data_IF_161646522313
#
_entry.id   IF_161646522313
#
_cell.length_a   1.000
_cell.length_b   1.000
_cell.length_c   1.000
_cell.angle_alpha   90.00
_cell.angle_beta   90.00
_cell.angle_gamma   90.00
#
_symmetry.space_group_name_H-M   'P 1'
#
loop_
_entity.id
_entity.type
_entity.pdbx_description
1 polymer ?
#
# COMPACT_ATOMS: atom_id res chain seq x y z
N UNK A 1 46.80 -51.36 -0.44
CA UNK A 1 46.02 -49.45 -0.15
C UNK A 1 44.79 -49.68 -1.19
N UNK A 2 43.29 -49.64 -0.29
CA UNK A 2 42.48 -49.16 -1.19
C UNK A 2 42.58 -47.72 -2.00
N UNK A 3 42.19 -48.03 -3.19
CA UNK A 3 41.66 -46.87 -3.92
C UNK A 3 40.46 -46.69 -3.35
N UNK A 4 40.50 -45.19 -2.74
CA UNK A 4 38.80 -44.32 -2.71
C UNK A 4 38.94 -43.55 -3.72
N UNK A 5 38.39 -44.52 -4.69
CA UNK A 5 37.13 -44.16 -6.05
C UNK A 5 37.13 -42.52 -5.59
N UNK A 6 37.88 -41.41 -6.43
CA UNK A 6 36.97 -40.03 -5.87
C UNK A 6 35.66 -39.87 -6.87
N UNK A 7 34.49 -39.49 -5.92
CA UNK A 7 33.49 -39.53 -5.84
C UNK A 7 33.15 -38.46 -6.91
N UNK A 8 32.30 -38.45 -7.97
CA UNK A 8 32.99 -37.34 -9.26
C UNK A 8 32.56 -35.67 -8.75
N UNK A 9 32.94 -35.44 -7.55
CA UNK A 9 32.57 -34.03 -7.21
C UNK A 9 31.49 -33.13 -8.29
N UNK A 10 30.34 -33.13 -7.41
CA UNK A 10 29.00 -31.86 -7.62
C UNK A 10 29.78 -30.44 -7.76
N UNK A 11 29.96 -29.73 -9.02
CA UNK A 11 30.55 -28.52 -9.15
C UNK A 11 29.54 -27.49 -8.85
N UNK A 12 29.73 -26.73 -8.18
CA UNK A 12 28.21 -25.19 -7.57
C UNK A 12 28.03 -25.47 -6.08
N UNK A 13 27.49 -24.72 -5.57
CA UNK A 13 27.31 -24.53 -3.93
C UNK A 13 26.29 -25.59 -3.65
N UNK A 14 27.19 -26.25 -2.57
CA UNK A 14 26.08 -27.52 -1.90
C UNK A 14 25.00 -26.95 -1.08
N UNK A 15 23.76 -27.36 -1.62
CA UNK A 15 22.83 -27.05 -0.61
C UNK A 15 22.35 -28.56 -0.09
N UNK A 16 22.16 -29.84 -0.20
CA UNK A 16 22.32 -30.43 1.04
C UNK A 16 23.60 -31.81 0.87
N UNK A 17 23.39 -32.24 1.77
CA UNK A 17 24.47 -33.53 1.70
C UNK A 17 23.89 -34.89 2.47
N UNK A 18 24.55 -36.27 1.67
CA UNK A 18 24.61 -37.14 2.19
C UNK A 18 24.89 -37.58 3.53
N UNK A 19 24.15 -38.64 4.42
CA UNK A 19 24.68 -39.30 5.59
C UNK A 19 26.63 -39.38 6.17
N UNK A 20 26.98 -39.44 4.73
CA UNK A 20 28.40 -39.47 4.59
C UNK A 20 28.92 -37.87 4.18
N UNK A 21 28.06 -36.87 4.39
CA UNK A 21 28.55 -35.44 4.29
C UNK A 21 28.97 -35.15 2.83
N UNK A 22 28.63 -35.99 2.31
CA UNK A 22 29.17 -35.61 0.56
C UNK A 22 27.92 -34.99 -0.18
N UNK A 23 27.70 -34.04 -1.17
CA UNK A 23 26.78 -32.72 -1.58
C UNK A 23 26.01 -33.92 -2.03
N UNK A 24 25.00 -33.77 -2.38
CA UNK A 24 23.52 -34.69 -2.88
C UNK A 24 22.89 -34.02 -3.38
N UNK A 25 23.40 -32.64 -3.40
CA UNK A 25 22.36 -31.64 -3.78
C UNK A 25 23.02 -30.26 -4.19
N UNK A 26 23.30 -29.96 -5.32
CA UNK A 26 24.10 -28.70 -5.65
C UNK A 26 23.49 -27.41 -6.34
N UNK A 27 23.75 -26.03 -6.38
CA UNK A 27 23.43 -25.22 -7.35
C UNK A 27 24.38 -24.42 -7.99
N UNK A 28 24.47 -24.83 -9.42
CA UNK A 28 25.27 -24.09 -10.30
C UNK A 28 24.60 -22.88 -11.03
N UNK A 29 25.58 -21.74 -10.96
CA UNK A 29 25.29 -20.37 -11.76
C UNK A 29 26.55 -20.77 -13.05
N UNK A 30 25.57 -20.43 -14.17
CA UNK A 30 26.50 -20.17 -15.32
C UNK A 30 27.30 -18.43 -15.47
N UNK A 31 28.07 -18.32 -16.11
CA UNK A 31 28.34 -17.08 -16.58
C UNK A 31 27.68 -15.91 -17.21
N UNK A 32 26.68 -16.54 -17.89
CA UNK A 32 25.44 -16.02 -18.28
C UNK A 32 24.58 -15.84 -17.50
N UNK A 33 24.57 -16.15 -16.37
CA UNK A 33 23.53 -15.86 -15.53
C UNK A 33 22.57 -16.73 -15.75
N UNK A 34 22.29 -17.67 -15.78
CA UNK A 34 21.51 -18.81 -16.17
C UNK A 34 22.34 -20.15 -14.91
N UNK A 35 21.20 -20.91 -13.90
CA UNK A 35 21.06 -21.63 -13.11
C UNK A 35 20.26 -22.59 -13.66
N UNK A 36 20.95 -23.37 -12.52
CA UNK A 36 20.64 -24.44 -12.20
C UNK A 36 20.53 -25.46 -11.20
N UNK A 37 19.68 -26.33 -10.16
CA UNK A 37 19.49 -27.32 -9.22
C UNK A 37 19.97 -28.77 -9.68
N UNK A 38 21.41 -29.36 -9.14
CA UNK A 38 21.58 -30.82 -9.58
C UNK A 38 21.20 -31.68 -8.09
N UNK A 39 20.78 -32.87 -8.71
CA UNK A 39 20.71 -33.88 -7.77
C UNK A 39 21.65 -35.01 -8.01
N UNK A 40 22.30 -35.37 -7.29
CA UNK A 40 23.11 -37.12 -7.51
C UNK A 40 21.80 -37.77 -6.37
N UNK A 41 21.83 -38.66 -7.47
CA UNK A 41 20.64 -39.87 -7.08
C UNK A 41 21.25 -41.35 -6.51
N UNK A 42 21.03 -42.18 -5.55
CA UNK A 42 21.43 -43.11 -5.13
C UNK A 42 22.10 -44.02 -6.09
N UNK A 43 21.94 -44.14 -7.63
CA UNK A 43 22.25 -44.83 -8.45
C UNK A 43 23.12 -44.24 -9.48
N UNK A 44 23.51 -43.16 -8.89
CA UNK A 44 24.77 -42.34 -9.38
C UNK A 44 24.08 -41.86 -10.60
N UNK A 45 23.08 -41.29 -10.79
CA UNK A 45 22.28 -40.33 -11.73
C UNK A 45 22.07 -39.23 -11.49
N UNK A 46 22.06 -38.21 -12.12
CA UNK A 46 22.00 -36.89 -11.95
C UNK A 46 20.50 -36.91 -12.59
N UNK A 47 19.66 -35.80 -11.64
CA UNK A 47 18.64 -35.17 -12.21
C UNK A 47 18.56 -33.24 -12.05
N UNK A 48 17.90 -32.59 -12.97
CA UNK A 48 18.56 -31.62 -13.27
C UNK A 48 17.21 -30.57 -13.05
N UNK A 49 17.19 -29.55 -12.51
CA UNK A 49 15.98 -28.78 -12.57
C UNK A 49 16.40 -27.03 -12.46
N UNK A 50 16.09 -26.61 -13.72
CA UNK A 50 16.55 -25.27 -14.39
C UNK A 50 15.44 -24.91 -14.96
N UNK A 51 15.70 -23.44 -15.42
CA UNK A 51 14.89 -22.72 -16.21
C UNK A 51 13.79 -23.19 -17.35
N UNK A 52 14.11 -24.22 -17.97
CA UNK A 52 13.12 -25.28 -18.64
C UNK A 52 12.42 -26.07 -18.04
N UNK A 53 12.69 -27.12 -16.74
CA UNK A 53 11.62 -27.53 -15.93
C UNK A 53 11.06 -26.76 -15.46
N UNK A 54 11.24 -25.86 -14.54
CA UNK A 54 10.44 -24.93 -14.02
C UNK A 54 9.14 -24.34 -15.32
N UNK A 55 9.65 -24.04 -16.64
CA UNK A 55 8.58 -23.40 -17.23
C UNK A 55 7.64 -24.00 -17.97
N UNK A 56 8.41 -25.60 -17.99
CA UNK A 56 7.15 -27.19 -18.28
C UNK A 56 6.07 -27.09 -17.06
N UNK A 57 6.50 -27.01 -15.72
CA UNK A 57 5.75 -26.70 -14.33
C UNK A 57 4.46 -25.78 -14.31
N UNK A 58 5.18 -23.99 -14.51
CA UNK A 58 3.74 -22.98 -14.90
C UNK A 58 3.20 -23.44 -15.99
N UNK A 59 3.70 -23.88 -16.90
CA UNK A 59 2.44 -23.73 -18.11
C UNK A 59 1.95 -25.23 -18.13
N UNK A 60 2.48 -26.15 -17.40
CA UNK A 60 1.46 -27.65 -17.53
C UNK A 60 0.34 -27.46 -16.75
N UNK A 61 -1.11 -28.75 -17.33
CA UNK A 61 -2.09 -28.59 -16.53
C UNK A 61 -1.81 -29.23 -15.16
N UNK A 62 -2.59 -28.62 -14.28
CA UNK A 62 -2.34 -28.96 -12.56
C UNK A 62 -2.52 -30.55 -12.20
N UNK A 63 -3.16 -31.47 -12.78
CA UNK A 63 -2.88 -32.89 -12.96
C UNK A 63 -1.90 -33.30 -13.66
N UNK A 64 -1.47 -32.84 -14.62
CA UNK A 64 0.20 -33.08 -15.40
C UNK A 64 1.49 -33.04 -14.30
N UNK A 65 1.32 -31.76 -13.51
CA UNK A 65 2.17 -30.97 -12.89
C UNK A 65 2.27 -31.84 -11.58
N UNK A 66 1.06 -32.56 -10.76
CA UNK A 66 0.81 -33.30 -9.98
C UNK A 66 1.58 -34.68 -10.38
N UNK A 67 1.04 -35.07 -11.20
CA UNK A 67 1.42 -36.56 -11.34
C UNK A 67 3.05 -36.55 -11.46
N UNK A 68 3.66 -35.01 -11.80
CA UNK A 68 5.20 -35.39 -12.19
C UNK A 68 5.60 -35.29 -11.03
N UNK A 69 5.46 -34.06 -10.01
CA UNK A 69 5.76 -34.23 -8.47
C UNK A 69 5.86 -34.54 -7.80
N UNK A 70 4.89 -35.81 -8.14
CA UNK A 70 4.50 -37.23 -7.48
C UNK A 70 5.27 -38.32 -7.79
N UNK A 71 6.03 -38.13 -9.39
CA UNK A 71 7.34 -38.69 -9.24
C UNK A 71 8.37 -38.46 -8.96
N UNK A 72 9.18 -37.36 -7.93
CA UNK A 72 9.85 -37.45 -7.44
C UNK A 72 10.08 -37.98 -6.10
N UNK A 73 11.24 -38.25 -6.19
CA UNK A 73 11.94 -38.81 -4.60
C UNK A 73 12.14 -37.54 -3.64
N UNK A 74 12.43 -37.12 -2.38
CA UNK A 74 11.95 -36.67 -1.73
C UNK A 74 13.34 -35.65 -1.37
N UNK A 75 14.49 -36.31 -1.83
CA UNK A 75 15.69 -35.50 -2.52
C UNK A 75 15.49 -34.41 -3.74
N UNK A 76 14.36 -35.34 -4.41
CA UNK A 76 14.19 -34.24 -5.71
C UNK A 76 13.32 -33.26 -6.03
N UNK A 77 11.94 -33.67 -4.58
CA UNK A 77 11.07 -32.60 -4.18
C UNK A 77 11.85 -31.38 -3.31
N UNK A 78 13.19 -31.88 -2.89
CA UNK A 78 14.12 -30.76 -2.26
C UNK A 78 14.36 -29.38 -3.06
N UNK A 79 14.79 -30.26 -4.10
CA UNK A 79 15.82 -29.52 -4.89
C UNK A 79 14.73 -28.93 -6.12
N UNK A 80 14.01 -29.48 -6.12
CA UNK A 80 12.39 -28.37 -6.95
C UNK A 80 11.88 -27.41 -5.98
N UNK A 81 11.70 -27.64 -4.73
CA UNK A 81 11.68 -26.41 -4.09
C UNK A 81 12.74 -25.34 -3.85
N UNK A 82 14.15 -25.94 -3.39
CA UNK A 82 15.37 -24.71 -3.74
C UNK A 82 14.93 -24.19 -4.88
N UNK A 83 15.24 -24.84 -6.26
CA UNK A 83 14.92 -24.29 -7.49
C UNK A 83 13.87 -23.10 -8.02
N UNK A 84 12.81 -23.13 -7.42
CA UNK A 84 11.23 -22.76 -7.21
C UNK A 84 11.62 -21.33 -6.33
N UNK A 85 12.58 -21.48 -5.07
CA UNK A 85 12.47 -20.70 -4.16
C UNK A 85 13.64 -19.35 -4.67
N UNK A 86 14.60 -19.52 -5.33
CA UNK A 86 15.88 -19.03 -6.06
C UNK A 86 15.21 -18.33 -7.14
N UNK A 87 14.11 -18.84 -7.95
CA UNK A 87 13.68 -18.21 -9.05
C UNK A 87 12.38 -17.23 -8.75
N UNK A 88 11.69 -17.52 -7.58
CA UNK A 88 10.45 -16.23 -6.81
C UNK A 88 11.20 -15.15 -6.58
N UNK A 89 12.41 -15.25 -5.99
CA UNK A 89 13.53 -14.53 -5.54
C UNK A 89 13.86 -13.46 -6.53
N UNK A 90 14.43 -13.75 -7.51
CA UNK A 90 14.97 -13.35 -8.89
C UNK A 90 13.53 -12.61 -9.57
N UNK A 91 12.56 -13.29 -10.16
CA UNK A 91 11.46 -12.74 -10.54
C UNK A 91 10.50 -11.52 -9.88
N UNK A 92 11.08 -11.62 -8.40
CA UNK A 92 9.96 -10.80 -7.47
C UNK A 92 11.21 -8.92 -7.11
N UNK A 93 12.76 -9.08 -7.82
CA UNK A 93 13.46 -8.53 -7.83
C UNK A 93 13.33 -7.57 -9.10
N UNK A 94 13.30 -8.35 -10.22
CA UNK A 94 12.68 -8.07 -11.73
C UNK A 94 10.96 -7.35 -11.37
N UNK A 95 10.06 -8.05 -11.04
CA UNK A 95 9.10 -6.94 -10.74
C UNK A 95 9.04 -5.81 -10.18
N UNK A 96 9.65 -5.67 -9.03
CA UNK A 96 10.26 -4.31 -8.14
C UNK A 96 11.20 -3.57 -8.68
N UNK A 97 11.91 -4.59 -9.55
CA UNK A 97 12.61 -3.34 -10.53
C UNK A 97 11.53 -2.74 -11.81
N UNK A 98 10.92 -3.35 -12.47
CA UNK A 98 9.82 -2.40 -13.23
C UNK A 98 9.18 -1.96 -13.02
N UNK A 99 8.48 -2.22 -11.24
CA UNK A 99 7.38 -1.30 -10.98
C UNK A 99 7.81 0.12 -11.13
N UNK A 100 9.56 0.41 -10.34
CA UNK A 100 9.96 1.63 -9.78
C UNK A 100 10.31 2.05 -11.44
N UNK A 101 10.78 1.39 -12.30
CA UNK A 101 10.83 1.97 -13.80
C UNK A 101 9.59 3.06 -14.18
N UNK A 102 8.54 1.86 -13.80
CA UNK A 102 6.92 2.60 -14.37
C UNK A 102 6.62 3.39 -13.73
N UNK A 103 6.96 3.67 -12.44
CA UNK A 103 6.79 4.80 -11.04
C UNK A 103 7.63 5.76 -11.97
N UNK A 104 8.84 5.72 -12.01
CA UNK A 104 9.86 6.87 -12.46
C UNK A 104 9.29 7.53 -14.20
N UNK A 105 8.78 6.94 -14.80
CA UNK A 105 8.34 7.16 -16.02
C UNK A 105 7.18 8.16 -16.17
N UNK A 106 6.15 7.37 -14.90
CA UNK A 106 4.66 8.35 -14.63
C UNK A 106 5.04 10.06 -14.24
N UNK A 107 6.06 9.84 -12.95
CA UNK A 107 6.50 10.73 -12.68
C UNK A 107 7.25 11.73 -14.26
N UNK A 108 8.20 11.25 -14.82
CA UNK A 108 8.71 12.07 -15.69
C UNK A 108 7.43 12.83 -16.73
N UNK A 109 6.47 12.08 -16.73
CA UNK A 109 5.33 12.17 -17.70
C UNK A 109 4.30 13.31 -17.59
N UNK A 110 4.46 13.64 -16.11
CA UNK A 110 3.77 14.27 -15.10
C UNK A 110 4.65 16.36 -15.16
N UNK A 111 5.77 15.84 -15.04
CA UNK A 111 6.20 17.13 -15.03
C UNK A 111 6.72 17.52 -16.95
N UNK A 112 6.76 16.71 -17.66
CA UNK A 112 6.79 16.87 -18.99
C UNK A 112 4.93 17.81 -19.15
N UNK A 113 4.11 17.27 -18.46
CA UNK A 113 2.82 17.56 -18.75
C UNK A 113 2.29 18.96 -18.31
N UNK A 114 3.54 19.41 -17.27
CA UNK A 114 3.12 20.61 -16.39
C UNK A 114 4.24 21.71 -17.39
N UNK A 115 5.15 21.63 -18.52
CA UNK A 115 6.27 21.48 -18.90
C UNK A 115 7.39 22.01 -17.76
N UNK A 116 7.59 21.31 -16.60
CA UNK A 116 8.54 21.46 -15.68
C UNK A 116 9.86 20.10 -16.36
N UNK A 117 10.97 20.70 -15.07
CA UNK A 117 11.86 18.93 -15.25
C UNK A 117 11.66 18.90 -14.20
N UNK A 118 12.68 17.61 -14.15
CA UNK A 118 12.84 16.61 -12.57
C UNK A 118 13.07 17.47 -11.73
N UNK A 119 14.28 18.54 -12.22
CA UNK A 119 14.89 19.90 -11.29
C UNK A 119 14.01 20.61 -10.39
N UNK A 120 12.37 20.78 -11.00
CA UNK A 120 11.54 21.88 -10.66
C UNK A 120 11.24 21.72 -8.94
N UNK A 121 10.91 23.08 -8.26
CA UNK A 121 10.56 22.54 -6.81
C UNK A 121 9.22 23.26 -6.66
N UNK A 122 8.42 22.36 -5.55
CA UNK A 122 7.12 22.56 -5.26
C UNK A 122 6.62 23.80 -5.57
N UNK A 123 7.61 25.22 -5.47
CA UNK A 123 6.85 25.99 -5.57
C UNK A 123 6.46 26.41 -7.36
N UNK A 124 7.77 25.59 -7.90
CA UNK A 124 7.50 25.97 -9.53
C UNK A 124 6.48 24.82 -9.73
N UNK A 125 6.06 23.78 -9.48
CA UNK A 125 5.13 22.97 -9.27
C UNK A 125 3.42 23.66 -8.80
N UNK A 126 3.65 24.60 -8.17
CA UNK A 126 2.58 25.23 -7.61
C UNK A 126 1.96 26.03 -8.36
N UNK A 127 2.89 27.00 -8.87
CA UNK A 127 2.94 28.30 -10.16
C UNK A 127 2.22 27.50 -11.64
N UNK A 128 3.08 26.30 -11.82
CA UNK A 128 2.88 25.74 -13.08
C UNK A 128 0.94 25.29 -13.20
N UNK A 129 0.78 24.34 -12.02
CA UNK A 129 -0.96 24.17 -11.56
C UNK A 129 -1.97 24.86 -11.71
N UNK A 130 -1.39 26.30 -10.96
CA UNK A 130 -1.71 27.55 -11.10
C UNK A 130 -2.44 28.04 -12.56
N UNK A 131 -1.42 28.58 -13.06
CA UNK A 131 -0.97 28.73 -14.43
C UNK A 131 -2.05 28.15 -15.63
N UNK A 132 -2.16 26.42 -15.39
CA UNK A 132 -2.69 25.38 -16.22
C UNK A 132 -3.85 25.29 -15.82
N UNK A 133 -4.55 25.02 -14.80
CA UNK A 133 -6.18 25.28 -13.87
C UNK A 133 -6.64 26.57 -14.24
N UNK A 134 -5.94 27.70 -14.10
CA UNK A 134 -6.43 29.26 -14.74
C UNK A 134 -7.04 28.49 -16.49
N UNK A 135 -6.87 27.77 -17.37
CA UNK A 135 -7.07 28.21 -18.17
C UNK A 135 -8.15 26.51 -18.95
N UNK A 136 -7.61 26.07 -17.95
CA UNK A 136 -8.17 24.32 -18.71
C UNK A 136 -9.91 24.27 -17.07
N UNK A 137 -10.06 25.25 -16.98
CA UNK A 137 -11.36 25.42 -15.60
C UNK A 137 -12.28 25.09 -16.74
N UNK A 138 -13.48 24.16 -16.53
CA UNK A 138 -14.53 23.60 -17.10
C UNK A 138 -15.59 24.72 -17.39
N UNK A 139 -15.76 26.15 -16.23
CA UNK A 139 -16.52 26.87 -16.78
C UNK A 139 -16.37 27.93 -17.97
N UNK A 140 -14.82 28.29 -18.18
CA UNK A 140 -14.09 28.50 -19.67
C UNK A 140 -14.17 27.92 -20.34
N UNK A 141 -14.37 26.33 -20.46
CA UNK A 141 -14.29 25.93 -22.06
C UNK A 141 -15.90 24.52 -21.73
N UNK A 142 -16.71 25.84 -21.77
CA UNK A 142 -17.88 25.61 -21.81
C UNK A 142 -18.55 24.16 -21.08
N UNK A 143 -18.35 24.01 -19.73
CA UNK A 143 -18.52 22.97 -18.53
C UNK A 143 -18.49 21.49 -18.97
N UNK A 144 -18.65 21.12 -20.06
CA UNK A 144 -18.69 19.93 -20.49
C UNK A 144 -17.47 18.61 -19.55
N UNK A 145 -18.43 17.35 -20.02
CA UNK A 145 -17.75 16.47 -18.80
C UNK A 145 -16.40 16.48 -19.39
N UNK A 146 -16.08 16.33 -20.59
CA UNK A 146 -14.88 16.20 -21.15
C UNK A 146 -13.75 17.69 -20.39
N UNK A 147 -14.28 18.61 -20.67
CA UNK A 147 -13.71 19.37 -19.57
C UNK A 147 -13.34 19.29 -18.15
N UNK A 148 -14.05 18.67 -17.59
CA UNK A 148 -14.55 18.43 -16.11
C UNK A 148 -13.01 17.25 -16.24
N UNK A 149 -13.29 16.07 -17.00
CA UNK A 149 -12.22 14.70 -17.14
C UNK A 149 -11.05 15.43 -17.05
N UNK A 150 -10.55 16.46 -17.82
CA UNK A 150 -9.30 16.74 -18.27
C UNK A 150 -8.89 17.69 -16.92
N UNK A 151 -9.39 18.53 -16.74
CA UNK A 151 -9.15 19.49 -15.20
C UNK A 151 -9.34 18.46 -13.85
N UNK A 152 -9.55 16.98 -14.36
CA UNK A 152 -9.56 15.95 -12.84
C UNK A 152 -8.30 15.50 -13.21
N UNK A 153 -7.61 14.83 -14.35
CA UNK A 153 -6.74 14.16 -14.69
C UNK A 153 -5.51 14.88 -14.74
N UNK A 154 -5.27 16.38 -14.88
CA UNK A 154 -4.77 17.57 -14.37
C UNK A 154 -4.53 17.57 -12.58
N UNK A 155 -5.39 17.77 -11.99
CA UNK A 155 -5.57 17.68 -10.56
C UNK A 155 -4.37 16.31 -10.15
N UNK A 156 -5.08 15.44 -10.59
CA UNK A 156 -4.28 13.92 -10.35
C UNK A 156 -3.25 13.82 -10.57
N UNK A 157 -2.26 14.45 -11.76
CA UNK A 157 -1.11 14.55 -11.72
C UNK A 157 -0.31 15.55 -11.15
N UNK A 158 -0.99 16.82 -10.67
CA UNK A 158 -0.66 17.29 -9.45
C UNK A 158 -0.03 16.88 -7.94
N UNK A 159 -1.29 16.19 -8.01
CA UNK A 159 -1.41 15.22 -6.13
C UNK A 159 -0.10 14.27 -6.26
N UNK A 160 -0.06 13.52 -7.61
CA UNK A 160 1.12 12.30 -7.56
C UNK A 160 2.47 13.33 -7.42
N UNK A 161 2.75 14.16 -8.23
CA UNK A 161 4.04 15.13 -7.92
C UNK A 161 4.15 15.76 -6.47
N UNK A 162 3.20 16.23 -6.26
CA UNK A 162 3.31 16.87 -4.70
C UNK A 162 3.62 16.42 -3.22
N UNK A 163 3.05 14.56 -3.23
CA UNK A 163 3.15 13.82 -2.68
C UNK A 163 5.02 13.09 -2.69
N UNK A 164 5.32 13.55 -4.10
CA UNK A 164 6.81 13.74 -4.26
C UNK A 164 7.66 14.59 -4.07
N UNK A 165 6.98 15.80 -2.81
CA UNK A 165 7.87 16.62 -2.31
C UNK A 165 7.33 16.75 -0.47
N UNK A 166 6.68 15.28 0.01
CA UNK A 166 6.37 15.68 1.28
C UNK A 166 7.62 14.87 1.67
N UNK A 167 7.70 15.54 2.95
CA UNK A 167 8.88 14.55 3.29
C UNK A 167 8.07 13.33 3.85
N UNK A 168 9.18 12.13 3.65
CA UNK A 168 8.59 10.98 4.06
C UNK A 168 9.12 10.64 5.55
N UNK A 169 7.93 10.79 6.54
CA UNK A 169 8.03 10.46 7.62
C UNK A 169 8.31 9.42 7.78
N UNK A 170 9.62 9.19 8.29
CA UNK A 170 10.42 7.52 8.97
C UNK A 170 8.99 6.27 9.15
N UNK A 171 9.03 5.27 8.12
CA UNK A 171 8.09 4.43 8.34
C UNK A 171 8.07 4.06 9.89
N UNK A 172 7.39 4.27 10.95
CA UNK A 172 6.63 3.88 12.16
C UNK A 172 7.21 2.85 12.95
N UNK A 173 8.39 2.74 13.59
CA UNK A 173 8.96 0.98 13.82
C UNK A 173 7.67 0.06 14.48
N UNK A 174 7.50 -1.09 14.75
CA UNK A 174 6.41 -0.73 15.77
C UNK A 174 6.43 -0.60 17.00
N UNK A 175 5.35 -0.01 17.64
CA UNK A 175 5.15 0.42 18.91
C UNK A 175 5.01 -0.88 19.69
N UNK A 176 5.97 -1.73 20.12
CA UNK A 176 5.85 -2.80 21.13
C UNK A 176 5.10 -2.20 22.53
N UNK A 177 4.01 -2.10 22.37
CA UNK A 177 3.40 -2.05 23.74
C UNK A 177 3.79 -2.41 25.10
N UNK A 178 4.01 -1.61 25.63
CA UNK A 178 4.41 -2.20 27.31
C UNK A 178 3.39 -3.39 27.76
N UNK A 179 3.81 -4.26 28.76
CA UNK A 179 2.97 -5.52 28.82
C UNK A 179 2.27 -4.86 30.27
N UNK A 180 1.05 -5.16 29.93
CA UNK A 180 0.50 -4.18 30.97
C UNK A 180 0.32 -5.47 32.76
N UNK A 181 1.05 -4.65 33.71
CA UNK A 181 0.87 -5.69 34.81
C UNK A 181 -0.52 -6.48 35.11
N UNK A 182 -0.25 -7.75 35.51
CA UNK A 182 -1.57 -8.65 36.41
C UNK A 182 -2.36 -7.71 37.52
N UNK A 183 -3.80 -8.08 37.55
CA UNK A 183 -4.60 -7.20 38.81
C UNK A 183 -4.27 -8.13 39.80
N UNK A 184 -4.09 -7.27 41.46
CA UNK A 184 -4.69 -8.26 42.23
C UNK A 184 -5.74 -7.83 42.61
N UNK A 185 -6.60 -8.79 43.09
CA UNK A 185 -7.97 -9.27 43.57
C UNK A 185 -8.24 -7.99 44.81
N UNK A 186 -9.65 -8.14 45.11
CA UNK A 186 -10.16 -7.08 46.11
C UNK A 186 -10.19 -7.52 47.77
N UNK A 187 -9.70 -6.42 48.45
CA UNK A 187 -9.54 -6.13 49.93
C UNK A 187 -10.97 -5.63 50.58
N UNK A 188 -11.32 -6.31 51.60
CA UNK A 188 -12.56 -6.07 52.30
C UNK A 188 -13.05 -5.62 53.15
N UNK A 189 -13.37 -4.43 53.50
CA UNK A 189 -13.86 -3.91 55.10
C UNK A 189 -12.99 -3.05 55.97
N UNK A 190 -13.55 -1.39 55.99
CA UNK A 190 -14.34 -1.20 56.61
C UNK A 190 -13.59 0.01 57.86
N UNK A 191 -14.66 0.88 57.71
CA UNK A 191 -14.84 1.98 59.60
C UNK A 191 -14.05 2.88 59.83
N UNK A 192 -14.69 4.58 59.99
CA UNK A 192 -13.92 5.47 60.62
C UNK A 192 -13.26 6.51 59.50
N UNK A 193 -14.17 7.94 59.77
CA UNK A 193 -14.70 8.36 60.56
C UNK A 193 -14.74 9.79 61.07
N UNK A 194 -16.41 10.44 61.43
CA UNK A 194 -16.36 11.60 62.15
C UNK A 194 -16.07 12.94 61.02
N UNK A 195 -16.72 13.98 61.64
CA UNK A 195 -17.68 15.60 61.15
C UNK A 195 -16.46 16.65 61.69
N UNK A 196 -16.91 18.09 61.13
CA UNK A 196 -16.69 18.86 61.22
C UNK A 196 -16.90 20.45 60.26
N UNK A 197 -17.21 21.38 60.67
CA UNK A 197 -16.59 22.51 60.51
C UNK A 197 -16.47 23.27 59.28
N UNK A 198 -18.25 24.03 59.34
CA UNK A 198 -18.56 25.38 58.88
C UNK A 198 -17.68 26.58 58.28
N UNK A 199 -17.51 27.05 57.12
CA UNK A 199 -15.97 28.23 56.50
C UNK A 199 -17.49 28.72 55.46
N UNK A 200 -17.60 30.25 56.25
CA UNK A 200 -18.59 31.08 54.92
C UNK A 200 -17.21 32.25 54.55
N UNK A 201 -17.48 32.85 53.36
CA UNK A 201 -17.58 34.80 52.73
C UNK A 201 -17.15 34.76 51.37
N UNK A 202 -18.10 36.07 51.65
CA UNK A 202 -17.69 36.37 50.34
C UNK A 202 -16.57 37.92 50.23
N UNK A 203 -16.40 38.23 48.97
CA UNK A 203 -16.38 39.78 48.53
C UNK A 203 -16.14 39.66 46.56
N UNK A 204 -16.35 41.13 46.27
CA UNK A 204 -16.89 41.32 44.69
C UNK A 204 -15.66 42.99 44.72
N UNK A 205 -16.58 43.49 43.94
CA UNK A 205 -15.62 45.09 43.82
C UNK A 205 -13.53 44.93 43.27
N UNK A 206 -13.94 45.92 42.75
CA UNK A 206 -14.44 46.90 41.24
C UNK A 206 -13.35 47.64 40.31
N UNK A 207 -14.16 48.17 39.17
CA UNK A 207 -13.48 49.59 38.38
C UNK A 207 -12.33 48.94 37.73
N UNK A 208 -12.24 50.52 36.68
CA UNK A 208 -13.02 51.49 36.54
C UNK A 208 -12.61 52.24 34.75
N UNK A 209 -13.51 52.90 34.51
CA UNK A 209 -13.19 54.09 33.36
C UNK A 209 -12.51 54.29 32.27
N UNK A 210 -12.86 55.31 31.42
CA UNK A 210 -12.72 55.43 30.21
C UNK A 210 -11.38 56.89 29.85
N UNK A 211 -11.71 58.03 29.13
CA UNK A 211 -12.37 58.10 28.18
C UNK A 211 -11.85 58.80 27.00
N UNK A 212 -12.36 58.79 25.61
CA UNK A 212 -12.85 59.77 24.26
C UNK A 212 -11.47 60.25 23.79
N UNK A 213 -11.22 60.44 22.49
CA UNK A 213 -12.04 61.87 21.77
C UNK A 213 -12.13 61.19 20.19
N UNK A 214 -12.60 62.12 19.53
CA UNK A 214 -12.87 62.47 18.03
C UNK A 214 -14.27 62.52 17.61
N UNK A 215 -14.61 63.41 16.65
CA UNK A 215 -16.03 64.26 15.94
C UNK A 215 -15.52 64.55 14.27
N UNK A 216 -16.63 64.68 13.80
CA UNK A 216 -17.00 65.62 12.98
C UNK A 216 -17.31 65.03 11.48
N UNK A 217 -18.42 65.30 10.46
CA UNK A 217 -19.40 65.96 10.41
C UNK A 217 -19.98 66.20 9.42
N UNK A 218 -21.87 66.51 8.91
CA UNK A 218 -22.35 66.79 7.87
C UNK A 218 -22.61 65.95 6.81
N UNK A 219 -23.45 65.67 5.73
CA UNK A 219 -24.78 65.96 5.46
C UNK A 219 -25.38 65.93 4.25
N UNK A 220 -26.64 65.80 4.57
CA UNK A 220 -26.88 65.33 3.42
C UNK A 220 -28.81 64.87 2.90
N UNK A 221 -29.58 65.79 3.14
CA UNK A 221 -31.21 65.66 3.01
C UNK A 221 -31.60 65.91 1.19
N UNK A 222 -32.96 65.22 0.58
CA UNK A 222 -34.12 65.79 0.85
C UNK A 222 -34.38 64.53 -0.53
N UNK A 223 -35.51 64.37 -0.57
CA UNK A 223 -36.39 63.59 -1.71
C UNK A 223 -37.36 62.66 -1.55
N UNK A 224 -38.74 62.73 -1.02
CA UNK A 224 -39.85 61.73 -1.39
C UNK A 224 -40.83 62.67 -2.35
N UNK A 225 -41.99 62.13 -3.06
CA UNK A 225 -42.68 60.66 -2.15
C UNK A 225 -43.23 59.87 -3.76
N UNK A 226 -44.25 59.45 -4.12
CA UNK A 226 -45.62 59.24 -3.69
C UNK A 226 -46.32 58.17 -3.78
N UNK A 227 -47.39 57.96 -3.17
CA UNK A 227 -48.60 56.95 -3.59
C UNK A 227 -49.30 55.85 -4.06
N UNK A 228 -50.04 55.16 -3.38
CA UNK A 228 -50.87 53.89 -3.80
C UNK A 228 -50.82 52.90 -2.47
N UNK A 229 -50.96 52.01 -2.21
CA UNK A 229 -52.67 51.73 -1.62
C UNK A 229 -53.56 50.89 -2.59
N UNK A 230 -53.43 49.90 -1.82
CA UNK A 230 -53.62 48.88 -0.35
C UNK A 230 -54.10 47.41 -0.79
N UNK A 231 -54.70 46.55 -0.36
CA UNK A 231 -55.21 46.71 1.21
C UNK A 231 -54.86 45.43 2.25
N UNK A 232 -55.24 45.60 3.74
CA UNK A 232 -55.45 44.51 4.16
C UNK A 232 -54.99 42.94 4.28
N UNK A 233 -55.22 42.21 5.18
CA UNK A 233 -55.17 42.27 6.92
C UNK A 233 -54.64 41.00 7.38
N UNK A 234 -54.27 40.93 8.66
CA UNK A 234 -54.44 39.33 9.68
C UNK A 234 -52.87 39.09 10.19
N UNK A 235 -52.91 38.45 11.24
CA UNK A 235 -51.72 38.31 12.24
C UNK A 235 -51.64 37.01 13.05
N UNK A 236 -50.65 36.33 12.80
CA UNK A 236 -49.61 36.19 14.38
C UNK A 236 -48.37 36.13 14.50
N UNK A 237 -47.00 36.22 15.15
CA UNK A 237 -46.62 35.78 15.53
C UNK A 237 -45.21 34.96 15.80
N UNK A 238 -43.69 35.60 15.67
CA UNK A 238 -42.81 35.61 16.37
C UNK A 238 -42.03 34.34 15.46
N UNK A 239 -40.23 34.67 16.05
CA UNK A 239 -38.88 34.28 16.28
C UNK A 239 -38.57 33.98 14.80
N UNK A 240 -36.79 34.13 14.54
CA UNK A 240 -35.56 33.68 14.67
C UNK A 240 -34.90 34.01 12.94
N UNK A 241 -33.59 34.44 13.74
CA UNK A 241 -32.77 34.51 12.42
C UNK A 241 -32.66 32.74 12.26
N UNK A 242 -31.90 32.82 10.80
CA UNK A 242 -30.73 32.34 10.05
C UNK A 242 -30.85 32.17 8.54
N UNK A 243 -29.68 32.84 7.51
CA UNK A 243 -29.22 32.25 6.44
C UNK A 243 -28.82 30.60 6.69
N UNK A 244 -30.20 30.50 4.69
CA UNK A 244 -30.19 29.32 4.37
C UNK A 244 -28.82 28.60 4.20
N UNK A 245 -27.98 27.87 4.77
CA UNK A 245 -26.74 27.25 4.09
C UNK A 245 -27.24 25.70 3.43
N UNK A 246 -26.57 25.71 2.71
CA UNK A 246 -26.51 24.97 1.17
C UNK A 246 -25.97 23.56 1.96
N UNK A 247 -27.32 22.79 1.79
CA UNK A 247 -26.89 21.56 2.54
C UNK A 247 -26.69 20.16 1.45
N UNK A 248 -25.33 19.88 1.28
CA UNK A 248 -24.85 19.05 -0.11
C UNK A 248 -24.97 17.45 0.74
N UNK A 249 -26.08 17.12 -0.07
CA UNK A 249 -26.33 15.48 0.23
C UNK A 249 -25.40 14.90 -0.68
N UNK A 250 -24.23 14.11 0.37
CA UNK A 250 -23.58 12.90 -0.01
C UNK A 250 -24.43 11.62 0.76
N UNK A 251 -24.97 10.85 0.20
CA UNK A 251 -25.47 9.60 0.07
C UNK A 251 -23.95 8.69 1.15
N UNK A 252 -23.61 8.75 2.00
CA UNK A 252 -22.58 7.87 2.49
C UNK A 252 -23.70 6.53 3.36
N UNK A 253 -23.75 5.47 2.56
CA UNK A 253 -24.43 4.47 3.19
C UNK A 253 -24.14 2.97 2.26
N UNK A 254 -22.93 2.24 2.64
CA UNK A 254 -22.56 0.97 2.15
C UNK A 254 -21.82 0.51 2.61
N UNK A 255 -21.05 0.23 3.98
CA UNK A 255 -19.63 -0.36 4.42
C UNK A 255 -19.59 -1.30 5.77
N UNK A 256 -20.49 -2.03 5.98
CA UNK A 256 -20.58 -3.10 6.78
C UNK A 256 -20.02 -4.29 6.68
N UNK A 257 -20.16 -4.99 5.56
CA UNK A 257 -20.15 -5.82 4.37
C UNK A 257 -19.07 -6.74 4.44
N UNK A 258 -18.16 -5.41 4.17
CA UNK A 258 -16.89 -6.32 3.89
C UNK A 258 -15.97 -6.12 4.88
N UNK A 259 -16.20 -5.96 6.37
CA UNK A 259 -15.60 -5.99 7.66
C UNK A 259 -15.39 -7.45 7.90
N UNK A 260 -15.75 -8.67 7.60
CA UNK A 260 -15.37 -10.29 7.84
C UNK A 260 -14.45 -10.70 6.78
N UNK A 261 -14.70 -10.80 5.49
CA UNK A 261 -13.89 -11.28 4.56
C UNK A 261 -12.66 -10.78 4.53
N UNK A 262 -12.68 -9.00 5.28
CA UNK A 262 -11.11 -8.80 5.32
C UNK A 262 -10.11 -8.95 6.10
N UNK A 263 -10.59 -10.07 7.37
CA UNK A 263 -9.64 -10.66 8.46
C UNK A 263 -9.63 -11.83 7.85
N UNK A 264 -9.95 -12.60 7.39
CA UNK A 264 -10.26 -13.95 6.47
C UNK A 264 -9.11 -13.83 5.29
N UNK A 265 -9.27 -12.95 4.66
CA UNK A 265 -8.31 -12.38 3.70
C UNK A 265 -6.93 -12.22 3.79
N UNK A 266 -6.35 -11.60 4.79
CA UNK A 266 -5.77 -10.83 5.54
C UNK A 266 -4.79 -11.77 5.88
N UNK A 267 -5.42 -12.69 6.85
CA UNK A 267 -4.84 -14.37 7.36
C UNK A 267 -3.84 -14.88 5.70
N UNK A 268 -4.92 -15.31 4.87
CA UNK A 268 -4.34 -15.98 4.37
C UNK A 268 -3.60 -15.43 3.61
N UNK A 269 -3.42 -13.48 3.22
CA UNK A 269 -2.13 -13.23 2.58
C UNK A 269 -1.16 -12.59 3.22
N UNK A 270 -0.81 -13.04 4.95
CA UNK A 270 0.22 -13.08 5.77
C UNK A 270 1.06 -14.02 5.63
N UNK A 271 0.18 -15.15 5.53
CA UNK A 271 0.27 -16.71 5.31
C UNK A 271 1.19 -16.99 3.83
N UNK A 272 0.91 -16.07 2.61
CA UNK A 272 1.26 -16.62 1.56
C UNK A 272 2.71 -15.49 1.35
N UNK A 273 3.15 -15.07 2.46
CA UNK A 273 4.60 -14.15 2.60
C UNK A 273 5.63 -15.01 2.85
N UNK A 274 5.69 -15.64 3.65
CA UNK A 274 6.45 -16.60 4.45
C UNK A 274 6.54 -18.37 3.61
N UNK A 275 7.60 -18.74 3.79
CA UNK A 275 7.84 -19.78 2.96
C UNK A 275 8.63 -20.58 4.20
N UNK A 276 8.18 -21.91 4.55
CA UNK A 276 8.68 -22.37 5.88
C UNK A 276 8.22 -23.50 5.64
N UNK A 277 8.95 -24.65 5.80
CA UNK A 277 8.69 -25.96 5.30
C UNK A 277 9.96 -27.23 5.90
N UNK A 278 9.61 -28.29 6.11
CA UNK A 278 10.62 -28.90 6.75
C UNK A 278 11.23 -29.90 5.51
N UNK A 279 12.58 -29.60 5.18
CA UNK A 279 13.43 -30.12 4.17
C UNK A 279 13.39 -31.85 4.04
N UNK A 280 12.84 -32.46 4.99
CA UNK A 280 13.16 -33.58 5.25
C UNK A 280 11.36 -34.50 5.18
N UNK A 281 10.90 -33.85 5.82
CA UNK A 281 9.12 -34.23 5.53
C UNK A 281 8.62 -33.94 3.89
N UNK A 282 7.93 -35.08 3.78
CA UNK A 282 7.61 -35.19 1.89
C UNK A 282 6.11 -34.55 1.71
N UNK A 283 5.62 -34.40 2.58
CA UNK A 283 3.81 -33.55 2.82
C UNK A 283 4.34 -31.92 2.87
N UNK A 284 5.25 -31.49 3.81
CA UNK A 284 5.50 -30.08 3.84
C UNK A 284 6.06 -29.45 2.41
N UNK A 285 7.05 -30.89 1.84
CA UNK A 285 8.10 -30.50 0.43
C UNK A 285 6.89 -30.23 -0.47
N UNK A 286 5.94 -31.11 -0.55
CA UNK A 286 5.15 -31.15 -1.72
C UNK A 286 3.92 -30.04 -1.55
N UNK A 287 3.40 -29.66 -0.42
CA UNK A 287 2.54 -28.63 0.14
C UNK A 287 3.34 -27.30 -0.20
N UNK A 288 4.74 -27.28 -0.05
CA UNK A 288 5.70 -25.87 -0.55
C UNK A 288 5.86 -26.26 -2.01
N UNK A 289 6.41 -26.73 -2.28
CA UNK A 289 5.88 -26.81 -4.31
C UNK A 289 4.46 -26.30 -5.09
N UNK A 290 3.36 -26.59 -4.45
CA UNK A 290 2.20 -26.22 -4.60
C UNK A 290 2.02 -24.55 -4.51
N UNK A 291 2.58 -24.21 -3.62
CA UNK A 291 2.53 -22.84 -2.32
C UNK A 291 3.95 -22.04 -3.42
N UNK A 292 4.37 -22.51 -3.79
CA UNK A 292 5.83 -21.69 -4.78
C UNK A 292 5.18 -22.08 -6.25
N UNK A 293 4.91 -22.71 -6.93
CA UNK A 293 3.95 -23.03 -8.52
C UNK A 293 2.83 -21.41 -8.36
N UNK A 294 2.34 -21.65 -7.38
CA UNK A 294 0.65 -20.61 -6.96
C UNK A 294 1.24 -19.47 -7.33
N UNK A 295 2.54 -19.10 -6.31
CA UNK A 295 2.91 -17.86 -6.29
C UNK A 295 3.57 -17.04 -7.67
N UNK A 296 4.43 -18.03 -8.17
CA UNK A 296 5.24 -17.90 -9.50
C UNK A 296 4.34 -17.36 -10.63
N UNK A 297 2.84 -18.22 -11.10
CA UNK A 297 2.17 -17.65 -12.02
C UNK A 297 1.26 -16.62 -11.28
N UNK A 298 1.02 -16.03 -10.41
CA UNK A 298 0.79 -14.83 -9.84
C UNK A 298 1.28 -13.37 -10.41
N UNK A 299 2.72 -13.91 -10.10
CA UNK A 299 3.94 -13.14 -10.29
C UNK A 299 4.43 -12.49 -11.05
N UNK A 300 4.52 -13.72 -12.06
CA UNK A 300 5.13 -13.81 -13.37
C UNK A 300 3.67 -12.70 -14.27
N UNK A 301 2.23 -13.15 -13.96
CA UNK A 301 1.09 -12.41 -14.91
C UNK A 301 1.58 -10.70 -14.54
N UNK A 302 1.83 -10.57 -13.22
CA UNK A 302 1.87 -9.21 -12.66
C UNK A 302 3.25 -8.54 -13.52
N UNK A 303 4.67 -9.27 -13.49
CA UNK A 303 5.79 -9.14 -13.96
C UNK A 303 5.43 -8.66 -15.97
N UNK A 304 4.46 -9.79 -16.54
CA UNK A 304 4.22 -9.30 -17.93
C UNK A 304 3.53 -8.42 -18.37
N UNK A 305 2.58 -8.05 -17.02
CA UNK A 305 0.99 -6.77 -17.05
C UNK A 305 2.37 -5.37 -17.55
N UNK A 306 3.28 -5.33 -16.61
CA UNK A 306 3.87 -4.60 -16.07
C UNK A 306 4.94 -3.86 -17.01
N UNK A 307 5.69 -4.68 -17.65
CA UNK A 307 6.22 -5.21 -18.58
C UNK A 307 5.65 -4.23 -20.33
N UNK A 308 4.63 -5.05 -20.02
CA UNK A 308 3.72 -4.52 -21.48
C UNK A 308 3.34 -3.01 -21.01
N UNK A 309 2.98 -2.11 -20.00
CA UNK A 309 3.01 -1.09 -19.72
C UNK A 309 4.25 -0.11 -19.80
N UNK A 310 5.23 -0.77 -19.34
CA UNK A 310 6.84 0.10 -19.55
C UNK A 310 6.60 0.14 -21.50
N UNK A 311 6.75 -0.82 -22.24
CA UNK A 311 6.41 -1.21 -23.44
C UNK A 311 5.80 0.09 -24.21
N UNK A 312 4.32 0.71 -23.66
CA UNK A 312 3.28 1.74 -23.93
C UNK A 312 3.70 2.74 -23.55
N UNK A 313 4.51 2.60 -22.17
CA UNK A 313 4.87 4.13 -22.13
C UNK A 313 6.34 4.58 -22.75
N UNK A 314 7.54 3.72 -22.98
CA UNK A 314 8.26 4.17 -24.05
C UNK A 314 7.70 4.64 -25.32
N UNK A 315 7.17 4.44 -25.43
CA UNK A 315 6.28 4.62 -27.36
C UNK A 315 5.63 6.38 -27.17
N UNK A 316 5.35 7.14 -26.49
CA UNK A 316 5.41 8.57 -26.34
C UNK A 316 6.33 8.80 -25.43
#
# INVERSE_FOLDING_TARGET
>A
SLLVAESPLMEGEPVAYDDEGRPMITRQCDEDGSARTIVLNEDGSRKVFGANTVSSLLNSKEHDAKRWVQGLTDRQTRALVHEFGHRLVRTSKTYTQHRKELELLAKQADYAYFGLSEAATEKDLSVAYRKMAKRMHPDKNGGTDEAKRHFQAMKEKYEHLKETYRPQQPESAPTEEPEAEPERGPEDNAEGGDEEGSGNERQSEEGDEQPCAGREESSGEVGAPDAGEEEREDAKSKKGDKAPQRQEAYDEDEDDVKRRDSRKSRANLEDDKRIEYDPHDRASLDQTVWKMLGQMRRLQQSLDSITAEIRRSRRF
#
